data_IF_877552470508
#
_entry.id   IF_877552470508
#
_cell.length_a   1.000
_cell.length_b   1.000
_cell.length_c   1.000
_cell.angle_alpha   90.00
_cell.angle_beta   90.00
_cell.angle_gamma   90.00
#
_symmetry.space_group_name_H-M   'P 1'
#
loop_
_entity.id
_entity.type
_entity.pdbx_description
1 polymer ?
#
# COMPACT_ATOMS: atom_id res chain seq x y z
N UNK A 1 10.75 -40.85 17.00
CA UNK A 1 9.26 -41.25 16.47
C UNK A 1 8.47 -39.81 16.89
N UNK A 2 8.85 -39.23 17.81
CA UNK A 2 8.12 -37.84 18.15
C UNK A 2 8.33 -36.51 17.02
N UNK A 3 10.01 -36.51 16.63
CA UNK A 3 10.25 -36.09 15.24
C UNK A 3 9.94 -36.28 13.78
N UNK A 4 9.50 -37.33 13.59
CA UNK A 4 9.02 -37.65 12.31
C UNK A 4 6.93 -37.62 12.39
N UNK A 5 6.68 -37.42 13.65
CA UNK A 5 4.91 -37.18 13.81
C UNK A 5 4.43 -35.89 13.73
N UNK A 6 6.08 -34.65 14.19
CA UNK A 6 6.30 -33.44 13.92
C UNK A 6 6.47 -33.06 12.57
N UNK A 7 7.49 -33.83 12.26
CA UNK A 7 7.39 -33.60 9.89
C UNK A 7 6.33 -33.92 9.77
N UNK A 8 5.74 -34.76 10.02
CA UNK A 8 4.31 -35.16 9.24
C UNK A 8 3.43 -34.06 8.98
N UNK A 9 3.25 -33.26 10.49
CA UNK A 9 1.94 -32.35 10.91
C UNK A 9 2.30 -31.00 9.90
N UNK A 10 3.57 -31.11 10.05
CA UNK A 10 3.78 -29.51 9.15
C UNK A 10 3.96 -29.93 8.59
N UNK A 11 4.32 -30.57 7.79
CA UNK A 11 3.87 -31.24 5.76
C UNK A 11 2.30 -30.98 5.18
N UNK A 12 1.65 -31.20 6.48
CA UNK A 12 0.08 -31.66 6.22
C UNK A 12 -0.34 -30.42 6.21
N UNK A 13 0.06 -29.80 7.07
CA UNK A 13 -0.47 -28.04 7.44
C UNK A 13 0.29 -26.81 6.55
N UNK A 14 1.42 -27.24 6.30
CA UNK A 14 1.78 -26.53 4.77
C UNK A 14 0.71 -26.61 3.62
N UNK A 15 0.78 -28.46 3.28
CA UNK A 15 -0.08 -28.91 1.91
C UNK A 15 -1.28 -28.30 2.10
N UNK A 16 -2.16 -28.46 3.13
CA UNK A 16 -3.77 -27.79 3.26
C UNK A 16 -3.41 -26.70 2.94
N UNK A 17 -3.07 -25.25 3.37
CA UNK A 17 -2.95 -24.01 3.70
C UNK A 17 -2.48 -24.00 2.18
N UNK A 18 -1.47 -23.97 1.35
CA UNK A 18 -1.53 -24.47 0.01
C UNK A 18 -3.00 -24.36 -1.06
N UNK A 19 -3.46 -25.51 -0.85
CA UNK A 19 -4.86 -25.61 -1.45
C UNK A 19 -5.67 -24.89 -1.52
N UNK A 20 -6.31 -24.26 -0.15
CA UNK A 20 -6.92 -23.13 0.20
C UNK A 20 -6.16 -22.01 -0.21
N UNK A 21 -5.20 -21.45 -0.34
CA UNK A 21 -4.44 -20.31 -1.26
C UNK A 21 -4.72 -20.34 -2.66
N UNK A 22 -4.54 -21.93 -3.12
CA UNK A 22 -4.63 -22.10 -4.74
C UNK A 22 -6.35 -21.89 -5.17
N UNK A 23 -7.32 -22.49 -4.08
CA UNK A 23 -8.22 -22.48 -4.45
C UNK A 23 -8.98 -20.72 -4.39
N UNK A 24 -8.41 -19.59 -3.54
CA UNK A 24 -8.56 -18.60 -3.10
C UNK A 24 -8.43 -17.36 -4.42
N UNK A 25 -6.83 -17.84 -5.03
CA UNK A 25 -6.36 -17.52 -5.87
C UNK A 25 -7.53 -17.73 -7.16
N UNK A 26 -8.16 -18.71 -7.39
CA UNK A 26 -8.99 -18.96 -8.54
C UNK A 26 -10.12 -18.09 -8.53
N UNK A 27 -10.77 -18.00 -7.36
CA UNK A 27 -11.64 -17.22 -7.07
C UNK A 27 -11.52 -15.69 -7.10
N UNK A 28 -10.51 -15.70 -6.85
CA UNK A 28 -10.05 -14.05 -7.25
C UNK A 28 -9.75 -13.17 -8.77
N UNK A 29 -8.92 -14.22 -9.07
CA UNK A 29 -8.55 -14.29 -10.40
C UNK A 29 -10.09 -14.02 -11.68
N UNK A 30 -11.13 -14.71 -11.29
CA UNK A 30 -12.51 -14.78 -11.76
C UNK A 30 -13.01 -13.68 -11.01
N UNK A 31 -12.93 -12.77 -10.72
CA UNK A 31 -13.74 -11.27 -9.66
C UNK A 31 -14.84 -12.18 -8.59
N UNK A 32 -14.69 -13.37 -8.24
CA UNK A 32 -15.74 -13.69 -7.07
C UNK A 32 -15.43 -12.86 -6.15
N UNK A 33 -14.59 -12.77 -5.60
CA UNK A 33 -14.05 -11.80 -4.10
C UNK A 33 -13.88 -10.43 -4.54
N UNK A 34 -13.70 -9.23 -5.18
CA UNK A 34 -13.67 -8.59 -5.54
C UNK A 34 -15.10 -7.75 -5.91
N UNK A 35 -15.51 -6.50 -4.87
CA UNK A 35 -16.54 -5.49 -5.21
C UNK A 35 -15.68 -4.82 -6.29
N UNK A 36 -17.03 -4.51 -7.04
CA UNK A 36 -16.60 -3.89 -8.30
C UNK A 36 -17.13 -1.90 -7.72
N UNK A 37 -15.75 -1.38 -8.10
CA UNK A 37 -15.98 0.14 -7.77
C UNK A 37 -17.02 0.59 -7.70
N UNK A 38 -18.01 0.58 -8.75
CA UNK A 38 -18.93 1.09 -8.77
C UNK A 38 -20.10 0.97 -7.74
N UNK A 39 -20.02 -0.54 -7.17
CA UNK A 39 -20.60 -0.89 -5.85
C UNK A 39 -20.58 -0.39 -4.95
N UNK A 40 -19.02 -0.07 -4.88
CA UNK A 40 -18.74 0.81 -3.32
C UNK A 40 -19.23 2.28 -3.50
N UNK A 41 -18.88 3.06 -4.51
CA UNK A 41 -19.56 4.82 -4.68
C UNK A 41 -21.10 4.83 -4.51
N UNK A 42 -21.71 3.76 -5.50
CA UNK A 42 -22.87 4.16 -5.11
C UNK A 42 -23.67 3.47 -3.55
N UNK A 43 -22.84 3.01 -2.76
CA UNK A 43 -23.30 2.26 -2.04
C UNK A 43 -24.13 3.21 -0.48
N UNK A 44 -25.29 2.98 -0.18
CA UNK A 44 -25.72 3.82 1.21
C UNK A 44 -24.36 4.23 2.17
N UNK A 45 -24.44 5.17 2.85
CA UNK A 45 -23.32 5.34 3.62
C UNK A 45 -22.88 4.42 5.25
N UNK A 46 -24.02 3.27 5.18
CA UNK A 46 -24.17 2.36 6.37
C UNK A 46 -23.70 1.43 5.46
N UNK A 47 -22.93 1.13 4.17
CA UNK A 47 -22.55 -0.46 4.06
C UNK A 47 -21.45 -0.38 2.96
N UNK A 48 -21.38 1.20 2.68
CA UNK A 48 -19.63 1.81 1.69
C UNK A 48 -18.58 1.53 2.95
N UNK A 49 -18.70 1.72 4.47
CA UNK A 49 -17.47 0.96 4.90
C UNK A 49 -17.16 -0.54 4.26
N UNK A 50 -18.18 -1.43 4.77
CA UNK A 50 -17.97 -2.81 4.65
C UNK A 50 -17.30 -2.70 3.11
N UNK A 51 -17.98 -2.27 2.19
CA UNK A 51 -17.34 -2.58 0.72
C UNK A 51 -16.87 -1.97 0.66
N UNK A 52 -15.98 -1.12 0.63
CA UNK A 52 -14.91 -0.30 0.55
C UNK A 52 -13.59 -1.39 1.64
N UNK A 53 -13.66 -1.72 2.79
CA UNK A 53 -13.20 -2.46 3.23
C UNK A 53 -12.74 -3.65 2.77
N UNK A 54 -13.68 -4.32 2.52
CA UNK A 54 -13.71 -5.72 1.50
C UNK A 54 -12.83 -5.41 0.41
N UNK A 55 -12.76 -4.63 -0.24
CA UNK A 55 -12.30 -3.76 -1.62
C UNK A 55 -10.90 -3.45 -1.41
N UNK A 56 -10.64 -3.03 -0.60
CA UNK A 56 -9.47 -3.12 -0.24
C UNK A 56 -8.45 -4.48 0.05
N UNK A 57 -9.24 -5.22 1.35
CA UNK A 57 -8.36 -6.56 1.40
C UNK A 57 -8.49 -7.77 0.27
N UNK A 58 -9.41 -7.44 -0.98
CA UNK A 58 -9.57 -8.20 -2.14
C UNK A 58 -9.78 -7.21 -3.58
N UNK A 59 -8.69 -6.33 -3.68
CA UNK A 59 -8.65 -5.71 -4.77
C UNK A 59 -9.25 -6.62 -6.08
N UNK A 60 -9.27 -5.77 -7.20
CA UNK A 60 -9.96 -6.18 -8.76
C UNK A 60 -8.84 -6.92 -9.13
N UNK A 61 -8.24 -8.09 -9.19
CA UNK A 61 -7.13 -8.50 -10.02
C UNK A 61 -6.72 -7.66 -11.60
N UNK A 62 -5.40 -6.96 -11.41
CA UNK A 62 -5.20 -6.42 -12.37
C UNK A 62 -5.26 -7.21 -14.00
N UNK A 63 -5.54 -7.09 -15.24
CA UNK A 63 -5.93 -7.05 -16.37
C UNK A 63 -4.42 -7.42 -17.13
N UNK A 64 -4.68 -9.24 -17.25
CA UNK A 64 -3.27 -9.46 -17.88
C UNK A 64 -2.49 -9.99 -16.63
N UNK A 65 -2.99 -10.22 -15.37
CA UNK A 65 -1.63 -10.64 -14.67
C UNK A 65 -1.73 -12.39 -14.79
N UNK A 66 -0.67 -12.95 -14.77
CA UNK A 66 -0.29 -13.71 -15.30
C UNK A 66 0.26 -15.06 -13.68
N UNK A 67 -0.10 -15.78 -12.86
CA UNK A 67 -0.07 -16.14 -11.69
C UNK A 67 0.37 -17.66 -12.12
N UNK A 68 1.69 -17.81 -11.51
CA UNK A 68 2.33 -19.10 -11.31
C UNK A 68 1.98 -19.84 -9.86
N UNK A 69 1.01 -20.56 -9.96
CA UNK A 69 0.04 -21.91 -9.14
C UNK A 69 0.89 -22.82 -8.79
N UNK A 70 1.81 -23.52 -9.72
CA UNK A 70 2.91 -24.54 -9.41
C UNK A 70 3.89 -24.84 -8.33
N UNK A 71 4.50 -23.00 -8.23
CA UNK A 71 5.73 -22.98 -7.32
C UNK A 71 5.05 -21.93 -5.92
N UNK A 72 4.51 -22.27 -4.87
CA UNK A 72 3.80 -21.31 -4.25
C UNK A 72 4.96 -21.37 -2.93
N UNK A 73 5.06 -20.60 -2.17
CA UNK A 73 6.04 -20.09 -1.28
C UNK A 73 5.83 -19.81 0.20
N UNK A 74 5.40 -20.25 1.12
CA UNK A 74 4.44 -20.30 2.26
C UNK A 74 5.77 -19.66 3.24
N UNK A 75 4.98 -18.20 3.49
CA UNK A 75 6.20 -17.86 4.53
C UNK A 75 5.40 -17.17 5.97
N UNK A 76 5.46 -17.99 6.75
CA UNK A 76 4.33 -17.86 8.26
C UNK A 76 2.76 -18.08 7.68
N UNK A 77 2.33 -16.89 8.22
CA UNK A 77 0.67 -16.76 7.33
C UNK A 77 0.26 -16.52 5.96
N UNK A 78 1.52 -16.26 5.09
CA UNK A 78 1.24 -15.78 3.69
C UNK A 78 1.59 -17.18 3.08
N UNK A 79 0.97 -16.89 1.81
CA UNK A 79 1.28 -18.05 0.70
C UNK A 79 1.39 -17.18 -0.47
N UNK A 80 2.71 -17.06 -1.28
CA UNK A 80 3.28 -16.09 -2.48
C UNK A 80 3.43 -17.09 -3.50
N UNK A 81 2.13 -16.52 -4.18
CA UNK A 81 2.50 -17.40 -5.92
C UNK A 81 3.74 -16.13 -6.54
N UNK A 82 4.56 -16.60 -7.48
CA UNK A 82 4.88 -15.54 -8.65
C UNK A 82 4.42 -15.46 -9.45
N UNK A 83 4.01 -14.02 -9.74
CA UNK A 83 3.18 -13.55 -10.63
C UNK A 83 3.75 -11.94 -11.42
N UNK A 84 3.39 -12.36 -12.66
CA UNK A 84 3.59 -11.29 -14.00
C UNK A 84 2.79 -10.21 -14.54
N UNK A 85 2.72 -9.25 -14.57
CA UNK A 85 1.64 -8.59 -15.51
C UNK A 85 2.65 -7.70 -16.37
N UNK A 86 2.74 -7.89 -17.49
CA UNK A 86 3.22 -7.72 -18.56
C UNK A 86 4.80 -8.08 -18.65
N UNK A 87 5.55 -6.69 -18.51
CA UNK A 87 7.16 -6.70 -18.11
C UNK A 87 7.36 -6.60 -16.66
N UNK A 88 6.09 -6.76 -15.54
CA UNK A 88 6.35 -6.31 -13.96
C UNK A 88 6.49 -7.42 -13.40
N UNK A 89 7.27 -8.01 -13.11
CA UNK A 89 7.45 -8.73 -11.94
C UNK A 89 7.21 -8.82 -10.61
N UNK A 90 6.39 -9.93 -9.88
CA UNK A 90 6.03 -9.69 -8.72
C UNK A 90 5.31 -11.06 -8.05
N UNK A 91 4.72 -10.99 -7.10
CA UNK A 91 4.07 -11.96 -6.24
C UNK A 91 2.63 -11.61 -6.15
N UNK A 92 1.83 -12.59 -5.95
CA UNK A 92 0.15 -12.70 -5.73
C UNK A 92 0.37 -13.20 -4.47
N UNK A 93 0.05 -12.21 -2.89
CA UNK A 93 0.32 -12.72 -1.85
C UNK A 93 -1.23 -13.00 -1.09
N UNK A 94 -1.06 -14.26 -0.84
CA UNK A 94 -2.11 -14.53 0.21
C UNK A 94 -2.19 -14.56 1.41
N UNK A 95 -3.32 -13.96 2.17
CA UNK A 95 -2.91 -13.90 3.78
C UNK A 95 -3.87 -14.76 4.24
N UNK A 96 -3.18 -15.98 4.76
CA UNK A 96 -4.21 -16.79 5.96
C UNK A 96 -4.31 -16.25 7.04
N UNK A 97 -5.67 -16.89 7.69
CA UNK A 97 -5.70 -17.00 9.40
C UNK A 97 -6.46 -17.82 9.63
N UNK A 98 -5.94 -19.13 10.18
CA UNK A 98 -6.30 -20.40 10.75
C UNK A 98 -6.57 -21.22 8.31
N UNK A 99 -8.09 -21.27 8.72
CA UNK A 99 -8.27 -21.66 7.43
C UNK A 99 -9.10 -20.57 6.37
N UNK A 100 -8.98 -19.58 7.03
CA UNK A 100 -9.93 -18.44 6.12
C UNK A 100 -8.71 -17.49 5.35
N UNK A 101 -9.35 -17.22 4.09
CA UNK A 101 -8.58 -15.89 3.64
C UNK A 101 -8.57 -14.76 3.96
N UNK A 102 -7.80 -13.99 4.53
CA UNK A 102 -8.04 -12.89 4.84
C UNK A 102 -7.97 -11.44 4.11
N UNK A 103 -6.99 -11.78 3.22
CA UNK A 103 -6.33 -10.89 2.17
C UNK A 103 -5.39 -11.64 0.89
N UNK A 104 -5.80 -10.75 -0.01
CA UNK A 104 -5.51 -11.18 -1.54
C UNK A 104 -5.08 -9.66 -2.33
N UNK A 105 -3.61 -10.06 -2.66
CA UNK A 105 -3.05 -9.09 -3.85
C UNK A 105 -2.15 -9.47 -4.25
N UNK A 106 -2.09 -8.06 -5.38
CA UNK A 106 -0.45 -8.41 -6.40
C UNK A 106 0.53 -7.15 -5.82
N UNK A 107 1.34 -8.16 -5.29
CA UNK A 107 2.99 -6.99 -4.87
C UNK A 107 4.27 -7.29 -5.96
N UNK A 108 3.92 -5.80 -6.56
CA UNK A 108 4.97 -5.59 -7.62
C UNK A 108 6.64 -5.68 -7.08
N UNK A 109 7.83 -6.16 -7.38
CA UNK A 109 8.65 -6.50 -6.98
C UNK A 109 9.97 -5.08 -6.33
N UNK A 110 9.02 -4.04 -7.23
CA UNK A 110 10.11 -2.81 -7.80
C UNK A 110 9.46 -1.87 -6.67
N UNK A 111 8.35 -1.96 -5.52
CA UNK A 111 7.72 -1.04 -4.45
C UNK A 111 8.72 -0.98 -2.90
N UNK A 112 9.55 -1.69 -3.09
CA UNK A 112 10.98 -1.86 -1.90
C UNK A 112 11.31 0.02 -2.00
N UNK A 113 11.47 0.62 -1.20
CA UNK A 113 12.57 1.05 -0.71
C UNK A 113 13.77 0.68 -1.36
N UNK A 114 14.78 1.37 -2.60
CA UNK A 114 15.88 0.57 -2.62
C UNK A 114 16.91 0.50 -1.55
N UNK A 115 17.47 -0.42 -1.51
CA UNK A 115 18.16 -1.17 -0.04
C UNK A 115 19.43 0.21 0.33
N UNK A 116 20.29 0.84 -0.86
CA UNK A 116 21.16 1.69 -0.90
C UNK A 116 20.78 2.82 -0.02
N UNK A 117 19.06 3.42 -0.39
CA UNK A 117 18.43 4.26 0.69
C UNK A 117 18.62 4.22 1.99
N UNK A 118 18.39 2.59 2.32
CA UNK A 118 18.20 2.35 3.79
C UNK A 118 19.32 2.39 5.06
N UNK A 119 20.29 2.74 4.03
CA UNK A 119 22.02 2.42 4.69
C UNK A 119 21.92 3.73 5.41
N UNK A 120 23.26 4.01 6.44
CA UNK A 120 22.91 5.28 7.20
C UNK A 120 23.93 6.52 6.24
N UNK A 121 24.76 5.83 5.66
CA UNK A 121 25.78 6.59 4.50
C UNK A 121 24.84 7.51 3.58
N UNK A 122 23.62 6.69 3.00
CA UNK A 122 22.32 7.61 2.72
C UNK A 122 21.77 8.62 3.30
N UNK A 123 21.84 8.49 4.78
CA UNK A 123 21.16 9.86 5.29
C UNK A 123 22.56 11.04 5.92
N UNK A 124 23.65 10.28 5.61
CA UNK A 124 24.70 11.35 5.52
C UNK A 124 24.99 11.82 4.58
N UNK A 125 24.59 10.89 3.07
CA UNK A 125 24.37 12.06 1.93
C UNK A 125 23.49 12.85 1.47
N UNK A 126 21.97 12.54 2.19
CA UNK A 126 21.01 13.54 2.26
C UNK A 126 21.34 14.66 3.25
N UNK A 127 21.57 14.34 4.56
CA UNK A 127 22.30 15.68 5.12
C UNK A 127 23.37 16.61 4.45
N UNK A 128 24.38 16.30 3.89
CA UNK A 128 25.31 16.89 2.94
C UNK A 128 24.72 17.53 2.16
N UNK A 129 23.91 16.99 0.94
CA UNK A 129 23.22 17.18 0.07
C UNK A 129 22.62 19.06 0.56
N UNK A 130 21.49 18.25 1.64
CA UNK A 130 20.87 19.64 2.40
C UNK A 130 21.99 20.82 2.42
N UNK A 131 23.30 20.48 3.35
CA UNK A 131 24.06 21.55 3.73
C UNK A 131 24.26 22.19 2.36
N UNK A 132 24.57 21.83 1.42
CA UNK A 132 25.20 21.88 0.22
C UNK A 132 24.29 22.97 -0.90
N UNK A 133 23.30 22.26 -0.79
CA UNK A 133 21.77 23.55 -0.82
C UNK A 133 22.07 24.56 -0.07
N UNK A 134 21.84 24.93 1.08
CA UNK A 134 21.93 25.44 1.84
C UNK A 134 23.09 26.42 1.80
N UNK A 135 24.20 25.84 1.85
CA UNK A 135 25.55 27.06 1.14
C UNK A 135 25.10 27.33 -0.19
N UNK A 136 24.82 26.94 -1.28
CA UNK A 136 24.46 27.52 -2.80
C UNK A 136 23.74 28.34 -2.71
N UNK A 137 22.73 28.44 -1.35
CA UNK A 137 21.62 29.88 -1.56
C UNK A 137 22.02 30.54 -0.40
N UNK A 138 23.42 30.99 0.02
CA UNK A 138 23.80 31.58 1.23
C UNK A 138 25.05 32.64 -0.11
N UNK A 139 25.78 31.78 -1.56
CA UNK A 139 26.50 32.32 -2.07
C UNK A 139 25.27 32.90 -3.40
N UNK A 140 26.36 34.29 -4.06
CA UNK A 140 25.94 34.14 -5.20
C UNK A 140 26.03 33.59 -6.40
N UNK A 141 24.96 32.60 -6.36
CA UNK A 141 24.93 31.63 -7.17
C UNK A 141 23.70 31.94 -8.27
N UNK A 142 23.50 31.07 -9.33
CA UNK A 142 22.29 31.62 -9.67
C UNK A 142 21.14 30.94 -9.54
N UNK A 143 21.10 29.44 -8.36
CA UNK A 143 20.33 28.87 -7.38
C UNK A 143 19.54 30.01 -6.40
N UNK A 144 20.79 30.94 -5.67
CA UNK A 144 20.46 31.90 -5.18
C UNK A 144 19.48 32.93 -5.75
N UNK A 145 19.78 33.27 -7.18
CA UNK A 145 18.92 34.22 -7.79
C UNK A 145 17.32 33.48 -8.53
N UNK A 146 17.23 32.30 -8.78
CA UNK A 146 15.99 31.68 -9.11
C UNK A 146 15.10 31.61 -7.42
N UNK A 147 15.82 31.34 -6.63
CA UNK A 147 15.13 31.19 -4.83
C UNK A 147 14.56 32.38 -4.79
N UNK A 148 15.43 33.64 -4.92
CA UNK A 148 14.91 34.85 -4.68
C UNK A 148 14.06 35.43 -5.59
N UNK A 149 14.32 34.63 -7.02
CA UNK A 149 12.65 35.09 -8.01
C UNK A 149 11.63 34.73 -7.83
N UNK A 150 11.78 33.12 -7.35
CA UNK A 150 10.78 32.08 -6.54
C UNK A 150 10.12 33.32 -5.64
N UNK A 151 10.84 33.95 -4.56
CA UNK A 151 10.33 33.88 -3.92
C UNK A 151 9.15 35.39 -4.10
N UNK A 152 10.17 36.14 -5.01
CA UNK A 152 9.12 37.62 -5.56
C UNK A 152 7.77 36.76 -6.26
N UNK A 153 7.58 36.00 -7.07
CA UNK A 153 6.81 35.32 -7.70
C UNK A 153 5.39 35.12 -6.53
N UNK A 154 6.26 34.62 -5.61
CA UNK A 154 5.64 34.09 -3.98
C UNK A 154 4.85 35.47 -3.38
N UNK A 155 5.73 36.30 -3.32
CA UNK A 155 5.25 37.57 -2.74
C UNK A 155 3.79 38.35 -3.46
N UNK A 156 4.18 38.10 -4.58
CA UNK A 156 3.48 39.09 -5.73
C UNK A 156 1.67 38.38 -5.89
N UNK A 157 1.93 36.87 -5.70
CA UNK A 157 0.58 35.83 -5.43
C UNK A 157 0.78 35.45 -4.22
N UNK A 158 0.68 36.11 -3.01
CA UNK A 158 0.46 35.77 -1.73
C UNK A 158 -1.02 35.44 -1.65
N UNK A 159 -1.80 35.98 -2.10
CA UNK A 159 -3.19 35.73 -2.22
C UNK A 159 -3.38 34.49 -2.63
N UNK A 160 -3.31 33.73 -3.90
CA UNK A 160 -2.98 32.89 -4.46
C UNK A 160 -2.68 31.51 -3.61
N UNK A 161 -1.23 32.07 -3.05
CA UNK A 161 -0.60 30.76 -2.66
C UNK A 161 -1.60 30.63 -0.84
N UNK A 162 -1.62 31.51 -0.38
CA UNK A 162 -2.48 31.66 0.97
C UNK A 162 -3.77 30.74 0.88
N UNK A 163 -4.80 31.50 -0.35
CA UNK A 163 -5.78 30.73 -0.98
C UNK A 163 -5.90 29.27 -0.70
N UNK A 164 -4.59 28.88 -1.80
CA UNK A 164 -4.56 27.47 -1.68
C UNK A 164 -3.93 26.59 -0.81
N UNK A 165 -3.45 27.18 -0.13
CA UNK A 165 -2.77 26.59 1.35
C UNK A 165 -4.13 26.40 2.30
N UNK A 166 -4.66 27.43 2.38
CA UNK A 166 -6.02 27.60 3.37
C UNK A 166 -7.01 26.45 2.89
N UNK A 167 -7.43 26.73 1.91
CA UNK A 167 -8.14 25.78 1.07
C UNK A 167 -8.18 23.92 1.31
N UNK A 168 -6.52 23.74 1.00
CA UNK A 168 -6.10 22.44 0.96
C UNK A 168 -5.64 21.70 2.60
N UNK A 169 -5.43 23.03 3.45
CA UNK A 169 -5.60 22.82 4.98
C UNK A 169 -6.89 22.50 5.27
N UNK A 170 -8.00 23.75 5.14
CA UNK A 170 -9.05 23.44 5.30
C UNK A 170 -10.38 22.12 4.60
N UNK A 171 -9.74 21.64 3.35
CA UNK A 171 -10.26 20.48 3.20
C UNK A 171 -9.56 19.22 4.06
N UNK A 172 -8.30 19.14 4.51
CA UNK A 172 -7.61 18.10 5.23
C UNK A 172 -8.59 18.54 6.66
N UNK A 173 -8.89 19.75 7.07
CA UNK A 173 -9.42 19.62 8.72
C UNK A 173 -10.76 19.25 8.51
N UNK A 174 -11.82 19.50 6.99
CA UNK A 174 -12.88 19.09 6.86
C UNK A 174 -13.23 17.18 6.98
N UNK A 175 -11.83 16.80 6.01
CA UNK A 175 -11.61 15.53 5.93
C UNK A 175 -11.49 14.78 7.15
N UNK A 176 -10.65 15.66 8.27
CA UNK A 176 -10.13 14.95 9.52
C UNK A 176 -11.76 14.87 10.65
N UNK A 177 -12.60 16.36 10.81
CA UNK A 177 -14.02 16.69 11.13
C UNK A 177 -14.62 15.25 10.45
N UNK A 178 -14.93 15.07 9.56
CA UNK A 178 -15.47 13.59 8.70
C UNK A 178 -15.25 12.68 9.08
N UNK A 179 -14.39 12.33 8.94
CA UNK A 179 -13.41 10.90 9.99
C UNK A 179 -13.68 10.64 11.68
N UNK A 180 -13.82 11.42 11.73
CA UNK A 180 -14.22 11.62 13.35
C UNK A 180 -15.96 11.52 13.53
N UNK A 181 -16.56 11.94 12.37
CA UNK A 181 -17.87 11.84 12.64
C UNK A 181 -18.18 10.39 12.11
N UNK A 182 -17.51 9.34 11.33
CA UNK A 182 -17.95 8.42 10.77
C UNK A 182 -16.57 7.67 10.79
N UNK A 183 -16.14 6.62 11.91
CA UNK A 183 -14.68 6.22 12.53
C UNK A 183 -14.77 4.94 10.94
N UNK A 184 -16.15 4.41 10.95
CA UNK A 184 -16.15 3.14 10.09
C UNK A 184 -15.88 3.38 9.01
N UNK A 185 -15.90 4.37 7.92
CA UNK A 185 -15.64 4.80 7.00
C UNK A 185 -13.94 5.44 7.13
N UNK A 186 -13.34 6.12 8.33
CA UNK A 186 -12.08 6.39 8.27
C UNK A 186 -11.69 5.08 8.12
N UNK A 187 -12.02 3.74 9.11
CA UNK A 187 -10.64 2.71 8.82
C UNK A 187 -10.87 2.04 7.77
N UNK A 188 -12.10 1.94 7.04
CA UNK A 188 -12.19 1.64 5.87
C UNK A 188 -11.14 2.20 4.69
N UNK A 189 -10.91 3.36 4.36
CA UNK A 189 -10.19 4.45 4.29
C UNK A 189 -8.91 3.96 4.37
N UNK A 190 -8.37 3.97 5.57
CA UNK A 190 -7.09 3.72 5.85
C UNK A 190 -6.49 2.56 5.54
N UNK A 191 -7.57 1.49 6.03
CA UNK A 191 -7.11 0.32 5.15
C UNK A 191 -6.90 0.37 3.97
N UNK A 192 -7.49 0.91 2.78
CA UNK A 192 -7.12 0.70 1.31
C UNK A 192 -6.21 1.28 1.06
N UNK A 193 -5.53 2.64 1.86
CA UNK A 193 -4.69 3.55 1.74
C UNK A 193 -3.25 2.66 2.19
N UNK A 194 -3.33 2.65 3.56
CA UNK A 194 -2.34 2.59 4.33
C UNK A 194 -1.86 0.65 4.68
N UNK A 195 -3.01 0.14 4.37
CA UNK A 195 -2.89 -1.02 4.67
C UNK A 195 -3.28 -1.60 5.84
N UNK A 196 -4.04 -2.68 6.61
CA UNK A 196 -4.27 -3.02 7.72
C UNK A 196 -3.62 -2.95 8.45
N UNK A 197 -3.35 -1.66 9.22
CA UNK A 197 -2.84 -1.77 10.65
C UNK A 197 -2.76 -3.18 11.29
N UNK A 198 -1.20 -3.55 11.62
CA UNK A 198 -1.00 -4.67 12.15
C UNK A 198 -2.28 -4.27 13.70
N UNK A 199 -3.21 -6.01 13.85
CA UNK A 199 -3.25 -5.75 15.48
C UNK A 199 -2.63 -5.44 16.34
N UNK A 200 -2.90 -4.37 17.13
CA UNK A 200 -2.05 -3.99 18.47
C UNK A 200 -2.14 -5.49 19.44
N UNK A 201 -0.98 -6.41 19.72
CA UNK A 201 -1.08 -7.24 20.55
C UNK A 201 -1.68 -7.03 21.82
#
# INVERSE_FOLDING_TARGET
MARFLALWLFLSLAWARTEVAQEAVAAWLEGKLSPRLEEVLRAPPEEAPKLLERYALFPPPPKGLSVNRESPKVEGNRVLFPAALGEEVGEVVVVLEGEEVRRIYFRPEGLALPAYLLTPVAGWGFLLLSLFWGFLLRQPSPFRAWFLEALALLREHRGLYLFTNLFLYGLFALGSLLAYGMPELARAVQVLFGGPSRPSA
#
